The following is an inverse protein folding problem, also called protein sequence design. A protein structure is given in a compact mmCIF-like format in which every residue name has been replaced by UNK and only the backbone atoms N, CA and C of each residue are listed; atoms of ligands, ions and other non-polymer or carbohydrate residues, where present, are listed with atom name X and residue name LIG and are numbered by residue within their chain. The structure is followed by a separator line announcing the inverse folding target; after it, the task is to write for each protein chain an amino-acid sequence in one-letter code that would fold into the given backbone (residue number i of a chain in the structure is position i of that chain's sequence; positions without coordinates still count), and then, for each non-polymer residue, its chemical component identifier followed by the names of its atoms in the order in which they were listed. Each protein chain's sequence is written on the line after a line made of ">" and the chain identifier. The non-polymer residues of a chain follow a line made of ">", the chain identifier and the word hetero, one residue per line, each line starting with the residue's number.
data_IF_495851902260
#
_entry.id   IF_495851902260
#
_cell.length_a   1.000
_cell.length_b   1.000
_cell.length_c   1.000
_cell.angle_alpha   90.00
_cell.angle_beta   90.00
_cell.angle_gamma   90.00
#
_symmetry.space_group_name_H-M   'P 1'
#
loop_
_entity.id
_entity.type
_entity.pdbx_description
1 polymer ?
#
# COMPACT_ATOMS: atom_id res chain seq x y z
N UNK A 1 -25.09 -16.69 -43.54
CA UNK A 1 -25.39 -17.70 -42.47
C UNK A 1 -25.59 -17.45 -40.80
N UNK A 2 -26.64 -18.41 -40.53
CA UNK A 2 -27.26 -18.23 -39.13
C UNK A 2 -25.96 -18.27 -37.56
N UNK A 3 -26.59 -17.70 -36.92
CA UNK A 3 -26.26 -17.17 -35.50
C UNK A 3 -25.19 -18.34 -34.90
N UNK A 4 -25.04 -16.78 -33.34
CA UNK A 4 -25.01 -17.30 -32.37
C UNK A 4 -24.37 -16.63 -31.35
N UNK A 5 -24.99 -15.68 -30.75
CA UNK A 5 -24.49 -15.21 -29.23
C UNK A 5 -24.43 -16.31 -28.42
N UNK A 6 -23.66 -16.45 -27.18
CA UNK A 6 -23.14 -17.74 -26.17
C UNK A 6 -22.95 -16.27 -25.02
N UNK A 7 -23.71 -16.65 -24.47
CA UNK A 7 -23.30 -16.02 -22.71
C UNK A 7 -22.22 -17.16 -22.19
N UNK A 8 -21.28 -16.87 -20.99
CA UNK A 8 -21.23 -18.10 -20.04
C UNK A 8 -21.81 -17.80 -18.76
N UNK A 9 -22.99 -18.47 -18.72
CA UNK A 9 -23.54 -19.17 -17.47
C UNK A 9 -22.77 -20.24 -16.65
N UNK A 10 -21.67 -20.20 -15.97
CA UNK A 10 -21.38 -21.20 -14.82
C UNK A 10 -21.44 -20.53 -13.49
N UNK A 11 -22.95 -21.06 -12.69
CA UNK A 11 -22.41 -20.78 -11.58
C UNK A 11 -21.84 -22.15 -10.82
N UNK A 12 -21.16 -22.71 -9.92
CA UNK A 12 -20.85 -23.43 -8.80
C UNK A 12 -19.22 -23.58 -8.72
N UNK A 13 -19.02 -23.21 -7.86
CA UNK A 13 -18.74 -24.18 -6.14
C UNK A 13 -18.26 -23.28 -4.83
N UNK A 14 -18.75 -23.78 -4.23
CA UNK A 14 -18.71 -23.32 -2.37
C UNK A 14 -17.80 -24.15 -2.30
N UNK A 15 -16.66 -24.00 -2.15
CA UNK A 15 -15.63 -24.89 -0.98
C UNK A 15 -15.23 -23.90 -0.09
N UNK A 16 -15.84 -23.82 0.97
CA UNK A 16 -15.16 -23.25 2.34
C UNK A 16 -14.01 -23.82 2.82
N UNK A 17 -12.96 -23.28 2.70
CA UNK A 17 -11.76 -23.58 3.74
C UNK A 17 -11.78 -22.60 4.35
N UNK A 18 -11.92 -22.53 5.65
CA UNK A 18 -11.69 -21.83 6.78
C UNK A 18 -10.21 -21.24 7.20
N UNK A 19 -10.47 -20.33 7.20
CA UNK A 19 -9.34 -19.03 7.24
C UNK A 19 -9.17 -18.70 8.87
N UNK A 20 -9.05 -19.38 9.28
CA UNK A 20 -8.15 -18.82 11.14
C UNK A 20 -8.47 -17.61 11.62
N UNK A 21 -9.16 -16.95 12.69
CA UNK A 21 -9.70 -15.45 13.64
C UNK A 21 -8.46 -14.71 12.78
N UNK A 22 -8.61 -14.03 11.81
CA UNK A 22 -7.73 -12.59 12.18
C UNK A 22 -9.05 -11.96 12.64
N UNK A 23 -8.52 -10.53 13.85
CA UNK A 23 -9.31 -9.51 14.46
C UNK A 23 -9.64 -8.56 13.35
N UNK A 24 -10.82 -8.56 12.34
CA UNK A 24 -10.55 -7.85 11.76
C UNK A 24 -11.17 -6.64 12.45
N UNK A 25 -10.12 -6.22 12.53
CA UNK A 25 -10.41 -4.43 12.87
C UNK A 25 -11.20 -3.80 11.87
N UNK A 26 -12.27 -3.26 12.50
CA UNK A 26 -13.37 -3.16 11.34
C UNK A 26 -12.43 -2.10 10.31
N UNK A 27 -12.61 -2.75 9.09
CA UNK A 27 -12.16 -2.12 7.80
C UNK A 27 -13.38 -1.01 7.64
N UNK A 28 -13.32 -0.11 8.32
CA UNK A 28 -13.75 0.91 8.16
C UNK A 28 -13.04 1.88 7.07
N UNK A 29 -13.64 1.77 5.64
CA UNK A 29 -12.83 2.31 4.76
C UNK A 29 -13.57 4.00 5.06
N UNK A 30 -12.62 4.27 5.66
CA UNK A 30 -12.71 6.15 5.41
C UNK A 30 -12.58 6.20 4.47
N UNK A 31 -13.36 7.04 3.63
CA UNK A 31 -13.66 7.78 2.39
C UNK A 31 -12.51 7.15 1.15
N UNK A 32 -12.61 7.72 0.27
CA UNK A 32 -11.68 7.46 -1.29
C UNK A 32 -10.32 8.02 -0.65
N UNK A 33 -10.08 9.33 0.01
CA UNK A 33 -9.15 10.06 0.47
C UNK A 33 -8.61 9.59 1.13
N UNK A 34 -9.41 8.98 2.64
CA UNK A 34 -8.77 8.19 3.31
C UNK A 34 -7.59 6.92 2.98
N UNK A 35 -8.61 6.00 2.16
CA UNK A 35 -7.99 4.91 2.03
C UNK A 35 -6.73 5.37 1.22
N UNK A 36 -6.54 6.08 0.01
CA UNK A 36 -5.86 6.87 -0.80
C UNK A 36 -4.09 6.71 0.36
N UNK A 37 -4.60 7.92 1.28
CA UNK A 37 -3.45 8.22 1.98
C UNK A 37 -2.69 7.07 2.79
N UNK A 38 -3.95 6.23 3.15
CA UNK A 38 -2.97 4.52 3.46
C UNK A 38 -2.18 3.91 2.37
N UNK A 39 -2.82 3.69 1.60
CA UNK A 39 -1.55 3.48 0.28
C UNK A 39 -0.60 4.12 0.25
N UNK A 40 -0.65 5.37 0.21
CA UNK A 40 0.20 6.18 0.16
C UNK A 40 1.18 5.96 1.48
N UNK A 41 0.89 5.78 2.40
CA UNK A 41 1.30 5.64 3.65
C UNK A 41 2.37 4.23 3.85
N UNK A 42 1.66 3.16 2.66
CA UNK A 42 2.25 1.70 2.85
C UNK A 42 3.07 1.92 1.50
N UNK A 43 3.16 2.24 0.63
CA UNK A 43 4.48 2.84 -0.31
C UNK A 43 5.10 3.66 0.06
N UNK A 44 5.35 4.46 1.38
CA UNK A 44 6.21 5.03 1.80
C UNK A 44 6.87 3.87 2.55
N UNK A 45 6.26 3.04 3.47
CA UNK A 45 6.98 2.02 4.27
C UNK A 45 7.65 1.21 3.35
N UNK A 46 7.34 0.45 2.34
CA UNK A 46 7.80 -0.41 1.61
C UNK A 46 8.71 -0.01 1.28
N UNK A 47 8.88 1.01 0.20
CA UNK A 47 10.12 2.44 -0.18
C UNK A 47 11.18 2.01 0.79
N UNK A 48 10.61 2.84 2.21
CA UNK A 48 12.05 2.82 2.95
C UNK A 48 12.80 1.38 3.63
N UNK A 49 11.69 0.23 3.34
CA UNK A 49 12.51 -0.80 4.09
C UNK A 49 13.50 -1.22 2.85
N UNK A 50 13.19 -1.03 1.34
CA UNK A 50 14.04 -1.41 -0.31
C UNK A 50 14.93 -0.68 0.03
N UNK A 51 14.92 0.66 0.71
CA UNK A 51 16.44 1.22 0.99
C UNK A 51 17.18 0.61 1.65
N UNK A 52 16.62 0.52 2.99
CA UNK A 52 17.13 -0.42 4.05
C UNK A 52 18.07 -1.24 3.92
N UNK A 53 17.22 -2.40 2.40
CA UNK A 53 18.10 -3.75 2.23
C UNK A 53 19.48 -3.04 0.89
N UNK A 54 19.33 -2.15 0.42
CA UNK A 54 20.22 -1.73 -0.87
C UNK A 54 21.50 -1.74 -0.12
N UNK A 55 21.77 -0.21 0.76
CA UNK A 55 23.08 -0.28 1.26
C UNK A 55 23.71 -1.48 1.31
N UNK A 56 23.20 -2.68 2.69
CA UNK A 56 23.87 -3.41 3.29
C UNK A 56 24.30 -4.65 2.16
N UNK A 57 23.64 -4.69 0.85
CA UNK A 57 23.47 -5.22 -0.46
C UNK A 57 24.75 -4.38 -0.79
N UNK A 58 25.34 -3.67 -0.73
CA UNK A 58 26.53 -3.18 -1.37
C UNK A 58 27.83 -3.08 -0.53
N UNK A 59 27.58 -3.37 0.26
CA UNK A 59 29.40 -3.98 1.79
C UNK A 59 29.44 -4.67 0.78
N UNK A 60 30.99 -4.18 1.04
CA UNK A 60 32.14 -5.23 0.62
C UNK A 60 32.40 -5.24 -1.22
N UNK A 61 31.44 -4.69 -1.91
CA UNK A 61 31.83 -4.81 -3.42
C UNK A 61 33.06 -4.51 -3.79
N UNK A 62 32.55 -3.17 -3.44
CA UNK A 62 33.83 -2.33 -3.64
C UNK A 62 35.53 -2.41 -3.51
N UNK A 63 35.37 -3.20 -2.52
CA UNK A 63 36.78 -4.19 -2.39
C UNK A 63 37.00 -5.34 -3.01
N UNK A 64 35.88 -6.52 -3.01
CA UNK A 64 36.00 -7.84 -3.60
C UNK A 64 35.95 -7.85 -5.10
N UNK A 65 35.63 -6.62 -5.79
CA UNK A 65 35.74 -6.35 -7.06
C UNK A 65 36.63 -5.38 -7.81
N UNK A 66 37.53 -5.36 -6.98
CA UNK A 66 38.49 -4.27 -7.17
C UNK A 66 39.09 -4.60 -8.48
N UNK A 67 39.01 -3.66 -9.56
CA UNK A 67 39.64 -3.50 -10.78
C UNK A 67 38.56 -3.71 -11.89
N UNK A 68 37.69 -4.25 -11.62
CA UNK A 68 36.17 -4.28 -12.46
C UNK A 68 35.62 -2.73 -12.81
N UNK A 69 35.41 -2.57 -14.13
CA UNK A 69 34.71 -1.37 -14.76
C UNK A 69 33.47 -1.38 -14.21
N UNK A 70 33.01 -2.81 -14.00
CA UNK A 70 31.68 -3.17 -13.57
C UNK A 70 30.96 -2.14 -12.20
N UNK A 71 31.80 -1.97 -11.19
CA UNK A 71 31.87 -1.78 -9.88
C UNK A 71 31.42 -0.43 -9.47
N UNK A 72 32.55 0.53 -10.91
CA UNK A 72 31.69 1.80 -10.42
C UNK A 72 30.57 2.00 -11.36
N UNK A 73 29.80 1.20 -12.22
CA UNK A 73 28.82 1.38 -12.93
C UNK A 73 27.54 1.08 -11.44
N UNK A 74 27.99 0.04 -10.81
CA UNK A 74 26.98 -0.67 -10.01
C UNK A 74 26.94 0.17 -8.81
N UNK A 75 28.09 1.18 -8.37
CA UNK A 75 28.46 2.08 -7.42
C UNK A 75 27.32 3.42 -7.53
N UNK A 76 27.59 3.99 -9.14
CA UNK A 76 26.80 5.21 -9.38
C UNK A 76 24.87 4.53 -9.33
N UNK A 77 24.59 3.12 -9.95
CA UNK A 77 22.88 2.73 -9.69
C UNK A 77 22.71 2.77 -8.34
N UNK A 78 23.65 2.43 -7.56
CA UNK A 78 23.52 2.14 -5.86
C UNK A 78 22.46 3.99 -5.91
N UNK A 79 23.93 4.89 -6.00
CA UNK A 79 23.39 6.26 -5.50
C UNK A 79 22.17 6.42 -6.36
N UNK A 80 22.40 6.51 -7.35
CA UNK A 80 20.79 6.86 -8.08
C UNK A 80 19.41 6.16 -7.87
N UNK A 81 19.73 5.36 -6.88
CA UNK A 81 18.60 4.05 -6.54
C UNK A 81 18.08 4.61 -5.44
N UNK A 82 19.29 4.79 -4.03
CA UNK A 82 19.35 5.75 -2.98
C UNK A 82 18.65 7.13 -2.89
N UNK A 83 19.02 7.75 -3.79
CA UNK A 83 18.22 8.97 -4.34
C UNK A 83 16.75 9.18 -4.51
N UNK A 84 16.75 8.05 -5.66
CA UNK A 84 15.26 7.91 -6.07
C UNK A 84 14.38 7.32 -4.69
N UNK A 85 14.65 6.39 -3.74
CA UNK A 85 13.90 5.88 -3.23
C UNK A 85 13.27 6.91 -1.92
N UNK A 86 14.78 8.02 -1.80
CA UNK A 86 14.51 9.05 -0.58
C UNK A 86 13.14 9.84 -1.09
N UNK A 87 13.10 10.46 -2.43
CA UNK A 87 12.47 11.21 -3.11
C UNK A 87 10.87 10.54 -3.03
N UNK A 88 10.51 9.53 -3.25
CA UNK A 88 9.63 8.32 -3.55
C UNK A 88 8.87 8.06 -2.18
N UNK A 89 9.40 8.35 -1.24
CA UNK A 89 9.48 8.14 0.37
C UNK A 89 8.75 9.45 1.15
N UNK A 90 9.34 10.47 0.65
CA UNK A 90 8.88 11.99 1.09
C UNK A 90 7.92 12.00 -0.09
N UNK A 91 7.93 12.29 -1.35
CA UNK A 91 6.78 12.22 -2.19
C UNK A 91 5.31 11.44 -1.44
N UNK A 92 5.38 10.46 -1.00
CA UNK A 92 4.69 9.46 -0.26
C UNK A 92 4.31 9.51 0.87
N UNK A 93 4.81 10.63 1.75
CA UNK A 93 4.78 11.26 3.03
C UNK A 93 4.13 12.24 2.82
N UNK A 94 4.56 13.71 1.70
CA UNK A 94 3.34 14.27 1.36
C UNK A 94 1.89 13.96 1.04
N UNK A 95 1.84 13.25 0.07
CA UNK A 95 0.80 12.53 -0.55
C UNK A 95 -0.01 11.83 0.73
N UNK A 96 0.09 11.35 2.03
CA UNK A 96 -0.15 10.83 2.94
C UNK A 96 -0.91 12.39 3.57
N UNK A 97 -0.34 13.30 3.68
CA UNK A 97 -0.88 14.12 5.07
C UNK A 97 -1.49 15.22 3.81
N UNK A 98 -1.61 15.59 2.72
CA UNK A 98 -2.58 16.13 1.93
C UNK A 98 -3.59 15.32 1.52
N UNK A 99 -3.86 14.14 1.36
CA UNK A 99 -5.32 13.61 1.53
C UNK A 99 -5.48 12.85 2.22
N UNK A 100 -5.24 13.14 3.78
CA UNK A 100 -5.91 13.17 4.81
C UNK A 100 -6.69 14.18 5.33
N UNK A 101 -6.22 15.60 4.52
CA UNK A 101 -6.91 16.74 4.70
C UNK A 101 -7.84 17.00 3.91
N UNK A 102 -7.80 16.63 2.57
CA UNK A 102 -9.10 16.40 1.32
C UNK A 102 -9.92 15.55 2.37
N UNK A 103 -9.44 14.30 3.05
CA UNK A 103 -10.48 13.29 3.79
C UNK A 103 -11.53 14.20 4.44
N UNK A 104 -11.00 15.26 5.93
CA UNK A 104 -11.53 16.11 6.50
C UNK A 104 -12.06 16.97 5.87
N UNK A 105 -11.91 17.76 4.89
CA UNK A 105 -12.47 18.61 4.07
C UNK A 105 -14.12 18.05 3.82
N UNK A 106 -14.09 17.28 3.11
CA UNK A 106 -15.02 16.43 2.61
C UNK A 106 -16.04 15.80 3.46
N UNK A 107 -15.71 15.91 4.78
CA UNK A 107 -16.78 15.68 5.68
C UNK A 107 -16.12 13.28 5.98
N UNK A 108 -15.37 13.07 5.34
CA UNK A 108 -15.12 11.89 5.49
C UNK A 108 -14.71 10.97 6.97
N UNK A 109 -14.16 11.89 7.89
CA UNK A 109 -14.10 11.81 9.07
C UNK A 109 -15.40 11.94 9.72
N UNK A 110 -16.11 13.09 9.77
CA UNK A 110 -17.74 12.89 10.52
C UNK A 110 -18.73 11.91 9.79
N UNK A 111 -18.24 11.80 8.91
CA UNK A 111 -19.52 10.63 8.59
C UNK A 111 -18.66 9.28 9.01
N UNK A 112 -17.14 9.45 9.23
CA UNK A 112 -17.08 7.64 9.71
C UNK A 112 -17.18 7.73 11.56
N UNK A 113 -16.83 8.74 11.25
CA UNK A 113 -17.40 8.95 13.58
C UNK A 113 -18.98 8.62 13.54
N UNK A 114 -20.11 9.46 12.72
CA UNK A 114 -21.28 9.12 12.84
C UNK A 114 -21.70 7.28 12.74
N UNK A 115 -21.18 6.78 11.51
CA UNK A 115 -21.03 5.64 11.65
C UNK A 115 -20.61 4.64 12.54
N UNK A 116 -19.62 5.14 13.08
CA UNK A 116 -19.26 4.12 13.94
C UNK A 116 -19.91 3.92 15.44
N UNK A 117 -20.76 5.39 16.04
CA UNK A 117 -21.85 5.50 17.05
C UNK A 117 -22.84 4.78 16.25
N UNK A 118 -23.82 4.60 15.43
CA UNK A 118 -24.85 4.27 15.36
C UNK A 118 -24.33 2.32 15.24
N UNK A 119 -23.19 2.19 15.13
CA UNK A 119 -22.77 0.41 14.94
C UNK A 119 -23.31 0.48 16.48
N UNK A 120 -22.44 0.99 17.75
CA UNK A 120 -22.82 0.99 19.09
C UNK A 120 -23.94 0.45 19.47
N UNK A 121 -24.65 1.98 19.08
CA UNK A 121 -26.19 1.93 19.26
C UNK A 121 -26.98 0.58 19.27
N UNK A 122 -26.81 0.21 18.11
CA UNK A 122 -27.21 -1.05 17.26
C UNK A 122 -26.41 -2.21 18.03
N UNK A 123 -25.91 -2.22 18.82
CA UNK A 123 -24.78 -3.31 19.30
C UNK A 123 -25.56 -3.26 20.66
N UNK A 124 -26.02 -2.18 21.41
CA UNK A 124 -26.37 -1.91 22.61
C UNK A 124 -27.97 -2.54 22.90
N UNK A 125 -28.66 -2.49 21.96
CA UNK A 125 -30.11 -2.86 21.92
C UNK A 125 -30.32 -4.13 21.62
N UNK A 126 -29.40 -5.38 21.43
CA UNK A 126 -29.23 -6.95 21.55
C UNK A 126 -29.45 -7.34 22.52
#
# INVERSE_FOLDING_TARGET
>A
MSLASVAPDRSGDSSGRAAEGGKGGLQHSGGPWTSASGAADTLRTSTEQSRGRLGPAHEGVASGAKGLSSVTALKAVQESWEERLVAVRGECGYLKGALLKVAKEMGETEAAVKSSFNVVEKGERR
#
